data_IF_792513925709
#
_entry.id   IF_792513925709
#
_cell.length_a   1.000
_cell.length_b   1.000
_cell.length_c   1.000
_cell.angle_alpha   90.00
_cell.angle_beta   90.00
_cell.angle_gamma   90.00
#
_symmetry.space_group_name_H-M   'P 1'
#
loop_
_entity.id
_entity.type
_entity.pdbx_description
1 polymer ?
#
# COMPACT_ATOMS: atom_id res chain seq x y z
N UNK A 1 -4.52 1.32 -12.96
CA UNK A 1 -5.44 0.65 -13.76
C UNK A 1 -6.69 0.94 -14.09
N UNK A 2 -6.80 1.59 -15.52
CA UNK A 2 -8.36 1.83 -16.47
C UNK A 2 -7.87 1.32 -17.84
N UNK A 3 -9.08 1.14 -18.07
CA UNK A 3 -8.69 0.91 -20.06
C UNK A 3 -7.86 1.87 -20.82
N UNK A 4 -8.72 3.35 -19.92
CA UNK A 4 -8.06 4.30 -21.10
C UNK A 4 -6.75 4.31 -20.84
N UNK A 5 -5.93 3.64 -19.88
CA UNK A 5 -4.38 3.46 -19.61
C UNK A 5 -3.55 2.32 -20.89
N UNK A 6 -4.67 1.63 -20.93
CA UNK A 6 -4.14 0.34 -21.68
C UNK A 6 -4.23 0.59 -23.56
N UNK A 7 -5.42 1.33 -23.92
CA UNK A 7 -5.60 2.21 -25.08
C UNK A 7 -3.98 2.95 -24.99
N UNK A 8 -4.14 3.86 -24.26
CA UNK A 8 -2.50 4.52 -24.46
C UNK A 8 -0.87 3.95 -24.72
N UNK A 9 -1.15 3.20 -23.78
CA UNK A 9 0.03 2.06 -24.56
C UNK A 9 -0.28 1.35 -25.54
N UNK A 10 -1.41 1.32 -26.18
CA UNK A 10 -1.71 0.23 -27.25
C UNK A 10 -1.19 1.43 -28.18
N UNK A 11 -2.01 2.29 -28.39
CA UNK A 11 -1.66 3.55 -29.19
C UNK A 11 -0.33 3.68 -29.32
N UNK A 12 0.20 3.96 -28.26
CA UNK A 12 2.12 4.14 -28.62
C UNK A 12 2.58 3.17 -29.45
N UNK A 13 2.23 1.76 -29.46
CA UNK A 13 2.74 0.43 -30.45
C UNK A 13 2.27 0.85 -31.58
N UNK A 14 0.98 0.87 -31.92
CA UNK A 14 0.58 1.20 -32.94
C UNK A 14 -0.63 2.16 -33.22
N UNK A 15 -0.61 3.22 -33.79
CA UNK A 15 -1.47 4.24 -33.79
C UNK A 15 -2.68 4.40 -35.13
N UNK A 16 -2.02 3.37 -36.19
CA UNK A 16 -2.59 2.90 -36.84
C UNK A 16 -4.00 2.37 -37.00
N UNK A 17 -3.74 1.11 -35.89
CA UNK A 17 -4.71 0.10 -35.20
C UNK A 17 -5.43 0.96 -34.12
N UNK A 18 -4.83 1.93 -33.11
CA UNK A 18 -5.84 2.26 -32.04
C UNK A 18 -6.13 4.02 -32.21
N UNK A 19 -6.66 4.46 -32.97
CA UNK A 19 -6.83 5.65 -33.27
C UNK A 19 -7.37 6.58 -31.90
N UNK A 20 -8.71 5.79 -31.90
CA UNK A 20 -9.36 6.59 -31.14
C UNK A 20 -9.79 5.94 -29.72
N UNK A 21 -9.28 6.71 -28.65
CA UNK A 21 -9.86 6.10 -27.44
C UNK A 21 -11.24 5.90 -27.32
N UNK A 22 -12.46 6.84 -27.76
CA UNK A 22 -13.64 6.63 -27.59
C UNK A 22 -14.26 5.81 -28.43
N UNK A 23 -13.76 4.99 -29.47
CA UNK A 23 -14.23 4.23 -30.54
C UNK A 23 -13.47 2.61 -29.30
N UNK A 24 -12.49 2.60 -28.51
CA UNK A 24 -12.41 1.78 -27.89
C UNK A 24 -12.66 1.69 -26.48
N UNK A 25 -13.16 2.43 -25.90
CA UNK A 25 -14.04 2.60 -24.59
C UNK A 25 -15.52 2.12 -24.99
N UNK A 26 -15.65 2.59 -25.91
CA UNK A 26 -17.43 2.42 -26.16
C UNK A 26 -17.35 0.83 -26.21
N UNK A 27 -16.08 -0.15 -27.07
CA UNK A 27 -16.20 -1.61 -27.06
C UNK A 27 -15.74 -2.20 -25.91
N UNK A 28 -15.29 -1.85 -25.44
CA UNK A 28 -14.58 -2.63 -24.54
C UNK A 28 -13.89 -1.50 -22.52
N UNK A 29 -14.64 -0.67 -22.56
CA UNK A 29 -14.96 0.46 -21.70
C UNK A 29 -15.33 -0.17 -20.17
N UNK A 30 -16.38 -1.46 -20.77
CA UNK A 30 -17.08 -2.03 -19.80
C UNK A 30 -17.02 -3.32 -19.73
N UNK A 31 -15.70 -4.16 -20.05
CA UNK A 31 -15.95 -5.84 -19.86
C UNK A 31 -16.71 -6.57 -19.08
N UNK A 32 -18.28 -6.51 -19.04
CA UNK A 32 -19.17 -7.61 -18.47
C UNK A 32 -19.37 -8.89 -18.99
N UNK A 33 -19.10 -8.69 -20.21
CA UNK A 33 -19.31 -10.42 -20.95
C UNK A 33 -17.94 -10.67 -21.38
N UNK A 34 -17.58 -12.46 -21.07
CA UNK A 34 -16.46 -13.24 -21.38
C UNK A 34 -16.21 -12.73 -22.98
N UNK A 35 -16.99 -13.04 -23.99
CA UNK A 35 -16.81 -12.87 -25.15
C UNK A 35 -16.20 -11.77 -26.11
N UNK A 36 -16.27 -10.61 -25.00
CA UNK A 36 -16.25 -8.78 -25.15
C UNK A 36 -14.31 -9.55 -24.72
N UNK A 37 -13.98 -10.07 -23.86
CA UNK A 37 -12.43 -9.98 -22.94
C UNK A 37 -11.66 -10.77 -24.03
N UNK A 38 -12.47 -12.06 -24.27
CA UNK A 38 -11.79 -13.12 -25.08
C UNK A 38 -11.54 -12.01 -26.51
N UNK A 39 -12.08 -11.16 -26.98
CA UNK A 39 -11.83 -10.61 -28.74
C UNK A 39 -10.85 -9.78 -28.16
N UNK A 40 -10.96 -8.89 -27.02
CA UNK A 40 -9.21 -7.82 -26.68
C UNK A 40 -8.31 -8.99 -26.65
N UNK A 41 -8.28 -10.06 -25.89
CA UNK A 41 -7.44 -10.44 -25.45
C UNK A 41 -6.44 -10.74 -27.13
N UNK A 42 -7.32 -11.39 -27.82
CA UNK A 42 -7.52 -12.06 -29.65
C UNK A 42 -6.57 -10.54 -30.18
N UNK A 43 -6.92 -9.43 -30.04
CA UNK A 43 -6.68 -8.07 -30.77
C UNK A 43 -5.42 -7.70 -30.15
N UNK A 44 -5.35 -8.40 -28.93
CA UNK A 44 -3.69 -7.20 -28.63
C UNK A 44 -2.89 -8.74 -28.10
N UNK A 45 -3.24 -9.33 -28.51
CA UNK A 45 -1.89 -10.43 -28.45
C UNK A 45 -0.82 -10.72 -29.50
N UNK A 46 -0.96 -9.83 -30.59
CA UNK A 46 0.33 -8.92 -31.33
C UNK A 46 1.45 -8.45 -30.70
N UNK A 47 1.11 -7.65 -29.78
CA UNK A 47 1.70 -6.68 -29.48
C UNK A 47 2.16 -6.99 -27.89
N UNK A 48 1.54 -8.01 -27.20
CA UNK A 48 2.12 -8.44 -25.50
C UNK A 48 2.05 -9.94 -25.65
N UNK A 49 3.40 -9.92 -25.44
CA UNK A 49 3.78 -11.59 -25.01
C UNK A 49 3.96 -11.28 -23.35
N UNK A 50 2.95 -12.57 -22.84
CA UNK A 50 2.91 -12.71 -21.62
C UNK A 50 3.16 -13.58 -21.13
N UNK A 51 4.09 -14.55 -20.55
CA UNK A 51 4.13 -15.91 -19.81
C UNK A 51 4.23 -16.13 -18.44
N UNK A 52 3.67 -16.83 -17.84
CA UNK A 52 3.49 -17.35 -16.24
C UNK A 52 5.06 -17.92 -16.29
N UNK A 53 5.29 -17.65 -14.71
CA UNK A 53 6.28 -18.46 -13.97
C UNK A 53 6.03 -20.25 -14.13
N UNK A 54 4.64 -20.34 -13.66
CA UNK A 54 4.61 -21.78 -14.02
C UNK A 54 4.67 -22.48 -15.58
N UNK A 55 4.87 -21.62 -16.41
CA UNK A 55 5.11 -21.84 -17.97
C UNK A 55 6.10 -22.19 -18.33
N UNK A 56 6.90 -21.60 -17.75
CA UNK A 56 8.75 -21.31 -18.00
C UNK A 56 9.37 -22.35 -17.15
N UNK A 57 9.37 -22.35 -15.69
CA UNK A 57 10.07 -22.76 -14.64
C UNK A 57 9.45 -23.92 -13.83
N UNK A 58 9.96 -24.91 -13.96
CA UNK A 58 8.84 -25.55 -13.21
C UNK A 58 9.76 -25.87 -11.80
N UNK A 59 10.78 -25.62 -11.79
CA UNK A 59 11.80 -26.10 -10.03
C UNK A 59 11.98 -24.61 -9.42
N UNK A 60 10.87 -23.79 -9.40
CA UNK A 60 10.33 -22.77 -8.68
C UNK A 60 9.53 -23.35 -8.24
N UNK A 61 9.45 -23.05 -6.34
CA UNK A 61 8.23 -23.29 -5.97
C UNK A 61 7.31 -23.12 -5.65
N UNK A 62 5.95 -23.16 -5.30
CA UNK A 62 4.75 -21.99 -5.25
C UNK A 62 5.11 -20.73 -3.98
N UNK A 63 4.95 -19.65 -4.79
CA UNK A 63 4.93 -18.65 -3.69
C UNK A 63 4.07 -18.55 -2.69
N UNK A 64 4.17 -18.80 -2.11
CA UNK A 64 3.02 -18.47 -0.67
C UNK A 64 3.15 -17.30 -0.07
N UNK A 65 1.44 -16.89 0.24
CA UNK A 65 0.81 -15.49 0.47
C UNK A 65 0.56 -15.66 2.00
N UNK A 66 1.01 -15.30 2.80
CA UNK A 66 0.57 -15.31 4.25
C UNK A 66 0.36 -13.90 5.00
N UNK A 67 -1.25 -13.54 5.34
CA UNK A 67 -2.12 -12.17 5.82
C UNK A 67 -1.48 -12.33 7.48
N UNK A 68 -0.59 -11.40 7.85
CA UNK A 68 -0.44 -11.40 9.53
C UNK A 68 -0.89 -10.33 9.89
N UNK A 69 -2.36 -10.80 10.36
CA UNK A 69 -2.94 -9.12 11.27
C UNK A 69 -2.08 -9.29 12.60
N UNK A 70 -2.21 -7.50 12.80
CA UNK A 70 -1.12 -7.10 13.40
C UNK A 70 -2.08 -6.24 14.80
N UNK A 71 -1.88 -6.26 15.65
CA UNK A 71 -2.15 -5.48 16.66
C UNK A 71 -1.89 -3.78 16.47
N UNK A 72 -2.38 -2.83 17.40
CA UNK A 72 -2.13 -1.92 17.55
C UNK A 72 -1.73 -1.62 18.55
N UNK A 73 -0.44 -1.00 19.07
CA UNK A 73 -0.21 -0.65 19.96
C UNK A 73 -0.73 0.66 20.56
N UNK A 74 -0.27 0.33 22.22
CA UNK A 74 -1.68 1.66 22.74
C UNK A 74 -1.60 2.61 22.41
N UNK A 75 0.05 3.34 22.30
CA UNK A 75 -0.34 4.52 21.69
C UNK A 75 -0.46 5.07 20.07
N UNK A 76 -0.29 3.63 19.24
CA UNK A 76 -0.89 4.06 18.03
C UNK A 76 -2.34 4.22 18.27
N UNK A 77 -3.00 3.18 19.08
CA UNK A 77 -4.83 3.36 19.61
C UNK A 77 -5.19 4.90 19.78
N UNK A 78 -4.10 5.20 20.59
CA UNK A 78 -4.32 6.81 20.92
C UNK A 78 -4.28 8.09 20.10
N UNK A 79 -3.40 7.65 18.91
CA UNK A 79 -3.24 8.55 17.73
C UNK A 79 -4.38 8.56 17.19
N UNK A 80 -4.39 7.27 16.50
CA UNK A 80 -5.39 6.52 15.93
C UNK A 80 -6.85 7.19 16.24
N UNK A 81 -7.49 7.08 17.38
CA UNK A 81 -8.66 7.72 17.75
C UNK A 81 -8.89 9.40 17.71
N UNK A 82 -7.42 9.63 18.18
CA UNK A 82 -7.34 11.30 18.27
C UNK A 82 -7.89 12.05 16.85
N UNK A 83 -6.63 11.22 16.22
CA UNK A 83 -6.68 11.28 13.99
C UNK A 83 -8.03 11.60 13.83
N UNK A 84 -8.72 10.27 14.41
CA UNK A 84 -10.32 10.07 13.48
C UNK A 84 -11.09 11.20 14.34
N UNK A 85 -10.90 11.33 15.42
CA UNK A 85 -12.29 11.91 16.12
C UNK A 85 -12.31 13.64 15.55
N UNK A 86 -10.56 14.05 15.36
CA UNK A 86 -10.36 15.37 15.24
C UNK A 86 -11.12 15.70 13.56
N UNK A 87 -10.97 15.21 13.22
CA UNK A 87 -11.12 15.17 11.27
C UNK A 87 -13.04 14.76 11.25
N UNK A 88 -13.36 13.94 12.09
CA UNK A 88 -14.64 13.54 12.33
C UNK A 88 -15.66 14.87 13.06
N UNK A 89 -15.34 15.41 13.83
CA UNK A 89 -15.42 17.12 14.27
C UNK A 89 -14.96 17.85 13.28
N UNK A 90 -14.56 17.91 12.35
CA UNK A 90 -14.16 18.92 11.12
C UNK A 90 -15.29 18.85 10.20
N UNK A 91 -15.51 17.55 10.00
CA UNK A 91 -16.22 17.17 8.95
C UNK A 91 -18.21 17.57 9.47
N UNK A 92 -18.11 17.04 10.76
CA UNK A 92 -19.93 17.42 10.71
C UNK A 92 -19.95 19.02 10.97
N UNK A 93 -19.35 19.90 10.82
CA UNK A 93 -19.03 21.05 11.17
C UNK A 93 -19.63 21.99 10.06
N UNK A 94 -19.24 21.08 8.62
CA UNK A 94 -18.69 21.67 7.28
C UNK A 94 -20.16 20.65 6.59
N UNK A 95 -21.05 21.00 6.88
CA UNK A 95 -22.47 19.72 6.84
C UNK A 95 -22.70 19.87 4.97
N UNK A 96 -22.06 20.14 3.95
CA UNK A 96 -22.78 20.57 2.42
C UNK A 96 -21.91 20.25 1.37
N UNK A 97 -19.97 20.09 1.74
CA UNK A 97 -19.32 19.51 0.67
C UNK A 97 -17.90 18.88 0.97
N UNK A 98 -18.30 17.96 2.21
CA UNK A 98 -16.76 17.48 2.64
C UNK A 98 -16.40 15.77 2.19
N UNK A 99 -17.21 15.33 1.85
CA UNK A 99 -17.46 13.68 1.36
C UNK A 99 -16.17 13.31 0.41
N UNK A 100 -15.55 14.30 -0.64
CA UNK A 100 -14.60 14.29 -1.72
C UNK A 100 -13.66 15.24 -1.47
N UNK A 101 -13.70 15.79 -0.45
CA UNK A 101 -12.27 16.87 -0.08
C UNK A 101 -11.04 16.31 -0.10
N UNK A 102 -9.99 16.91 0.04
CA UNK A 102 -8.84 17.11 0.85
C UNK A 102 -8.04 16.73 1.72
N UNK A 103 -9.57 16.98 2.59
CA UNK A 103 -9.33 16.85 3.59
C UNK A 103 -9.11 15.15 4.27
N UNK A 104 -10.05 14.46 3.63
CA UNK A 104 -10.28 13.38 4.23
C UNK A 104 -8.77 12.34 3.11
N UNK A 105 -8.66 12.83 1.93
CA UNK A 105 -7.10 11.84 1.62
C UNK A 105 -6.16 12.01 2.35
N UNK A 106 -6.29 13.77 3.05
CA UNK A 106 -5.34 13.70 4.10
C UNK A 106 -5.45 12.91 5.36
N UNK A 107 -6.96 12.44 5.98
CA UNK A 107 -6.82 11.74 7.51
C UNK A 107 -6.70 10.44 6.98
N UNK A 108 -6.78 9.62 5.77
CA UNK A 108 -6.22 8.10 5.36
C UNK A 108 -5.41 8.54 5.66
N UNK A 109 -4.39 8.72 4.84
CA UNK A 109 -2.94 9.22 4.89
C UNK A 109 -2.27 9.42 6.20
N UNK A 110 -3.12 10.11 6.79
CA UNK A 110 -2.03 9.92 8.64
C UNK A 110 -2.84 8.91 9.15
N UNK A 111 -3.75 8.30 8.86
CA UNK A 111 -3.83 6.72 9.64
C UNK A 111 -3.36 5.76 9.05
N UNK A 112 -2.94 5.30 7.73
CA UNK A 112 -2.01 5.20 7.14
C UNK A 112 -0.20 4.76 7.71
N UNK A 113 -0.01 6.35 7.71
CA UNK A 113 1.50 6.60 8.79
C UNK A 113 0.82 5.93 10.19
N UNK A 114 0.26 6.34 10.56
CA UNK A 114 0.13 5.49 12.36
C UNK A 114 -0.02 4.24 12.44
N UNK A 115 -0.71 3.41 11.33
CA UNK A 115 -0.72 2.48 11.16
C UNK A 115 0.58 1.32 10.99
N UNK A 116 1.63 2.56 10.14
CA UNK A 116 2.63 1.73 9.73
C UNK A 116 3.53 2.08 11.35
N UNK A 117 3.54 3.34 12.06
CA UNK A 117 4.92 3.07 12.81
C UNK A 117 4.15 5.09 13.32
N UNK A 118 3.76 4.90 14.46
CA UNK A 118 3.31 6.47 15.65
C UNK A 118 4.41 7.39 14.62
N UNK A 119 5.57 7.42 14.39
CA UNK A 119 6.47 8.62 14.78
C UNK A 119 6.64 9.25 13.32
N UNK A 120 5.86 8.01 12.12
CA UNK A 120 5.55 9.30 10.84
C UNK A 120 4.65 10.23 10.90
N UNK A 121 4.35 10.22 12.18
CA UNK A 121 3.06 11.60 12.56
C UNK A 121 4.60 12.54 13.07
N UNK A 122 4.05 13.99 12.35
CA UNK A 122 4.61 15.24 13.00
C UNK A 122 5.18 15.58 14.49
N UNK A 123 5.81 15.29 15.12
CA UNK A 123 6.21 15.72 16.65
C UNK A 123 5.92 14.74 17.46
N UNK A 124 5.10 13.35 17.31
CA UNK A 124 5.10 12.29 18.11
C UNK A 124 5.97 11.77 18.70
N UNK A 125 6.99 11.92 18.22
CA UNK A 125 8.15 11.11 18.22
C UNK A 125 8.56 11.76 19.52
N UNK A 126 9.38 13.38 19.89
CA UNK A 126 9.70 14.38 20.61
C UNK A 126 8.88 14.02 21.71
N UNK A 127 7.36 14.07 21.55
CA UNK A 127 6.53 14.24 22.33
C UNK A 127 6.81 12.98 23.75
N UNK A 128 6.70 11.74 22.75
CA UNK A 128 6.97 10.45 23.53
C UNK A 128 8.31 10.31 23.81
N UNK A 129 9.35 11.23 23.39
CA UNK A 129 10.93 11.22 23.87
C UNK A 129 10.97 11.70 24.95
N UNK A 130 10.29 12.91 25.10
CA UNK A 130 10.14 14.14 26.22
C UNK A 130 9.71 13.47 27.53
N UNK A 131 8.54 12.81 27.52
CA UNK A 131 7.58 11.96 28.55
C UNK A 131 8.00 10.67 29.10
N UNK A 132 9.28 10.06 27.96
CA UNK A 132 10.15 8.59 28.41
C UNK A 132 11.19 9.06 28.65
N UNK A 133 11.91 9.55 30.03
CA UNK A 133 13.55 9.92 29.95
C UNK A 133 14.17 8.64 29.98
N UNK A 134 13.79 7.39 30.20
CA UNK A 134 14.07 6.24 30.74
C UNK A 134 14.86 5.04 29.41
N UNK A 135 14.63 5.26 28.43
CA UNK A 135 14.58 4.62 27.11
C UNK A 135 16.08 4.78 26.80
N UNK A 136 17.18 3.89 27.29
CA UNK A 136 18.41 4.20 26.80
C UNK A 136 18.85 3.36 25.47
N UNK A 137 17.94 2.76 25.18
CA UNK A 137 17.89 1.98 23.94
C UNK A 137 17.16 2.48 22.90
N UNK A 138 17.90 2.81 21.50
CA UNK A 138 16.64 3.75 20.92
C UNK A 138 16.42 2.46 19.55
N UNK A 139 16.54 1.23 19.55
CA UNK A 139 15.88 0.38 18.84
C UNK A 139 14.64 -0.10 19.45
N UNK A 140 14.60 -0.37 21.33
CA UNK A 140 13.83 -1.13 21.64
C UNK A 140 12.78 0.15 21.75
N UNK A 141 12.77 1.19 22.16
CA UNK A 141 11.94 2.54 21.56
C UNK A 141 10.95 2.19 20.58
N UNK A 142 11.95 2.53 19.48
CA UNK A 142 11.21 1.86 18.18
C UNK A 142 10.04 0.77 18.13
N UNK A 143 10.96 -0.10 18.54
CA UNK A 143 10.36 -1.21 18.08
C UNK A 143 8.89 -1.48 19.15
N UNK A 144 8.94 -1.31 20.30
CA UNK A 144 7.45 -1.31 20.64
C UNK A 144 6.76 -0.19 21.23
N UNK A 145 6.98 1.04 19.97
CA UNK A 145 6.34 2.04 19.42
C UNK A 145 5.09 1.38 18.48
N UNK A 146 5.58 0.23 17.47
CA UNK A 146 4.38 0.14 16.81
C UNK A 146 4.41 -1.37 16.43
N UNK A 147 2.94 -2.13 16.70
CA UNK A 147 2.93 -3.60 16.47
C UNK A 147 3.11 -3.95 15.51
N UNK A 148 3.57 -3.66 14.36
CA UNK A 148 4.30 -4.08 13.44
C UNK A 148 5.94 -4.51 13.58
N UNK A 149 6.69 -3.61 14.20
CA UNK A 149 8.30 -3.65 14.36
C UNK A 149 8.29 -4.23 15.60
N UNK A 150 7.28 -4.65 16.50
CA UNK A 150 6.98 -5.73 18.08
C UNK A 150 7.06 -7.44 17.32
N UNK A 151 6.59 -7.42 15.87
CA UNK A 151 6.61 -8.35 15.50
C UNK A 151 7.35 -8.78 14.67
N UNK A 152 7.84 -7.57 13.39
CA UNK A 152 9.19 -7.84 12.93
C UNK A 152 10.41 -8.40 13.70
N UNK A 153 10.75 -7.65 14.86
CA UNK A 153 11.23 -7.91 15.88
C UNK A 153 11.87 -9.30 16.38
N UNK A 154 10.38 -10.11 16.84
CA UNK A 154 10.33 -11.54 17.02
C UNK A 154 10.66 -12.19 16.13
N UNK A 155 9.94 -12.08 14.87
CA UNK A 155 9.95 -13.08 13.98
C UNK A 155 12.17 -12.87 12.90
N UNK A 156 12.65 -11.56 12.98
CA UNK A 156 13.52 -11.38 12.15
C UNK A 156 14.77 -12.37 12.57
N UNK A 157 14.47 -12.49 13.91
CA UNK A 157 15.73 -13.51 14.71
C UNK A 157 15.62 -14.99 14.21
N UNK A 158 14.19 -15.59 14.36
CA UNK A 158 13.95 -16.92 13.93
C UNK A 158 14.36 -16.77 12.36
N UNK A 159 13.99 -16.30 11.50
CA UNK A 159 13.91 -16.19 10.15
C UNK A 159 15.96 -16.08 9.81
N UNK A 160 16.34 -15.61 10.40
CA UNK A 160 18.16 -15.71 10.70
C UNK A 160 18.84 -17.08 11.19
N UNK A 161 18.27 -17.46 12.08
CA UNK A 161 18.24 -19.01 13.01
C UNK A 161 18.30 -20.09 11.76
N UNK A 162 17.30 -19.76 10.71
CA UNK A 162 16.68 -20.80 10.09
C UNK A 162 17.60 -20.38 8.45
N UNK A 163 18.54 -19.37 8.54
CA UNK A 163 19.20 -19.26 7.35
C UNK A 163 18.98 -18.35 6.18
N UNK A 164 17.51 -17.78 6.84
CA UNK A 164 16.85 -17.00 5.68
C UNK A 164 17.27 -15.85 5.26
N UNK A 165 16.94 -15.16 4.39
CA UNK A 165 17.20 -13.79 3.93
C UNK A 165 15.63 -13.05 3.51
N UNK A 166 15.76 -11.75 4.05
CA UNK A 166 14.56 -11.14 3.91
C UNK A 166 14.45 -9.64 2.95
N UNK A 167 13.61 -9.48 2.45
CA UNK A 167 13.37 -8.45 1.59
C UNK A 167 12.17 -7.53 2.54
N UNK A 168 12.38 -6.07 2.63
CA UNK A 168 11.19 -5.77 3.61
C UNK A 168 10.73 -4.45 2.32
N UNK A 169 9.72 -4.42 2.29
CA UNK A 169 9.14 -3.38 1.18
C UNK A 169 8.37 -2.59 1.63
N UNK A 170 8.61 -1.16 2.30
CA UNK A 170 7.19 0.02 2.43
C UNK A 170 7.21 0.81 1.38
N UNK A 171 6.14 1.55 1.30
CA UNK A 171 5.68 2.67 0.42
C UNK A 171 5.94 4.26 0.81
N UNK A 172 6.39 3.90 2.15
CA UNK A 172 7.18 5.25 3.31
C UNK A 172 8.64 5.33 3.04
N UNK A 173 9.24 6.31 2.54
CA UNK A 173 10.89 6.08 2.55
C UNK A 173 10.82 6.35 4.55
N UNK A 174 10.71 7.38 4.75
CA UNK A 174 10.89 7.69 6.29
C UNK A 174 10.63 6.27 7.02
N UNK A 175 9.51 5.32 6.67
CA UNK A 175 10.23 4.12 7.75
C UNK A 175 10.43 3.30 7.33
N UNK A 176 11.65 3.01 5.79
CA UNK A 176 12.76 2.59 5.97
C UNK A 176 14.00 3.23 6.51
N UNK A 177 13.96 4.51 6.73
CA UNK A 177 14.92 5.51 7.70
C UNK A 177 14.82 5.12 9.39
N UNK A 178 13.49 4.75 9.95
CA UNK A 178 13.07 4.15 10.88
C UNK A 178 13.35 2.42 10.94
N UNK A 179 13.64 1.51 10.02
CA UNK A 179 14.11 0.25 10.01
C UNK A 179 15.38 0.05 9.84
N UNK A 180 16.37 1.08 9.80
CA UNK A 180 17.96 1.35 9.35
C UNK A 180 18.03 1.27 10.37
#
# INVERSE_FOLDING_TARGET
NNMAEMWTLLNVVDPEGFDSVDAFLEKYGDIKSKEKLDELHETIRPYILRRLKEDVEKSVPPKEETLIEVELTVLQKQYYRALYEKNVQFLHKNKKKALDGPSINNLAMQLRKCCNHPFLLRGVEEEVRNQDKDTKNDGDFLAKASGKLVLLDKLLPKLREGGHRVLIFSQFKIMLDILE
#
